data_IF_673177306846
#
_entry.id   IF_673177306846
#
_cell.length_a   1.000
_cell.length_b   1.000
_cell.length_c   1.000
_cell.angle_alpha   90.00
_cell.angle_beta   90.00
_cell.angle_gamma   90.00
#
_symmetry.space_group_name_H-M   'P 1'
#
loop_
_entity.id
_entity.type
_entity.pdbx_description
1 polymer ?
#
# COMPACT_ATOMS: atom_id res chain seq x y z
N UNK A 1 6.98 10.10 -26.23
CA UNK A 1 6.82 8.64 -25.84
C UNK A 1 6.64 8.47 -23.82
N UNK A 2 5.68 8.78 -23.40
CA UNK A 2 5.77 8.50 -21.73
C UNK A 2 6.27 7.19 -21.43
N UNK A 3 7.61 6.54 -20.52
CA UNK A 3 7.29 5.69 -19.84
C UNK A 3 6.25 5.75 -18.41
N UNK A 4 5.83 3.90 -18.32
CA UNK A 4 5.23 3.90 -17.51
C UNK A 4 5.43 4.28 -16.08
N UNK A 5 4.36 4.61 -15.69
CA UNK A 5 4.13 4.94 -13.83
C UNK A 5 3.65 3.72 -13.14
N UNK A 6 4.71 3.04 -12.64
CA UNK A 6 4.30 2.19 -11.43
C UNK A 6 3.90 2.72 -10.28
N UNK A 7 2.88 3.04 -10.52
CA UNK A 7 1.68 3.69 -9.20
C UNK A 7 0.78 2.79 -8.81
N UNK A 8 0.69 3.02 -7.41
CA UNK A 8 -0.54 2.41 -6.06
C UNK A 8 -0.20 1.11 -5.53
N UNK A 9 0.46 1.27 -4.53
CA UNK A 9 0.04 0.20 -3.28
C UNK A 9 -0.40 1.44 -2.59
N UNK A 10 -1.73 1.33 -1.25
CA UNK A 10 -1.88 1.29 -0.15
C UNK A 10 -2.14 -0.36 0.61
N UNK A 11 -0.96 -0.26 1.16
CA UNK A 11 -1.44 -1.52 2.06
C UNK A 11 -2.45 -1.67 3.12
N UNK A 12 -3.16 -0.16 2.81
CA UNK A 12 -4.54 -0.30 4.08
C UNK A 12 -5.17 -0.40 3.70
N UNK A 13 -6.32 -0.15 4.91
CA UNK A 13 -7.87 -0.60 4.71
C UNK A 13 -8.32 0.98 3.84
N UNK A 14 -9.15 0.82 2.96
CA UNK A 14 -9.66 1.76 2.16
C UNK A 14 -11.24 1.98 2.90
N UNK A 15 -11.41 2.88 3.01
CA UNK A 15 -12.91 3.58 3.05
C UNK A 15 -13.89 4.28 1.70
N UNK A 16 -14.95 3.59 1.42
CA UNK A 16 -15.39 3.58 0.25
C UNK A 16 -16.98 4.13 0.10
N UNK A 17 -16.97 5.40 -0.41
CA UNK A 17 -18.94 6.15 -0.88
C UNK A 17 -18.70 5.92 -2.21
N UNK A 18 -19.86 4.89 -2.61
CA UNK A 18 -20.62 4.91 -3.89
C UNK A 18 -22.07 5.00 -3.70
N UNK A 19 -22.61 6.07 -4.77
CA UNK A 19 -23.57 6.59 -5.22
C UNK A 19 -24.14 6.39 -6.35
N UNK A 20 -25.30 6.03 -6.55
CA UNK A 20 -26.42 5.25 -7.97
C UNK A 20 -27.55 5.02 -8.06
N UNK A 21 -28.12 4.30 -8.82
CA UNK A 21 -28.89 3.57 -9.10
C UNK A 21 -29.56 2.57 -9.56
N UNK A 22 -30.37 1.92 -8.98
CA UNK A 22 -30.61 0.68 -9.19
C UNK A 22 -32.14 0.45 -10.03
N UNK A 23 -31.75 -0.76 -11.17
CA UNK A 23 -33.07 -0.55 -12.10
C UNK A 23 -33.21 -1.89 -11.67
N UNK A 24 -35.11 -1.87 -11.29
CA UNK A 24 -35.53 -3.09 -11.18
C UNK A 24 -36.74 -3.28 -11.37
N UNK A 25 -37.20 -2.62 -12.75
CA UNK A 25 -38.83 -2.33 -12.97
C UNK A 25 -39.19 -0.70 -12.73
N UNK A 26 -38.88 -0.37 -11.11
CA UNK A 26 -38.86 0.85 -10.92
C UNK A 26 -37.66 1.28 -10.86
N UNK A 27 -36.99 2.86 -11.02
CA UNK A 27 -35.79 3.45 -10.09
C UNK A 27 -35.44 3.23 -8.74
N UNK A 28 -34.64 2.78 -7.82
CA UNK A 28 -34.25 3.06 -6.72
C UNK A 28 -32.75 3.92 -6.50
N UNK A 29 -32.86 5.04 -5.57
CA UNK A 29 -31.06 5.10 -5.35
C UNK A 29 -31.03 4.53 -4.43
N UNK A 30 -29.26 3.96 -5.00
CA UNK A 30 -28.15 3.08 -4.13
C UNK A 30 -27.37 4.24 -3.61
N UNK A 31 -27.30 3.57 -2.38
CA UNK A 31 -26.20 4.82 -1.19
C UNK A 31 -25.45 3.69 -0.27
N UNK A 32 -24.03 3.60 -0.69
CA UNK A 32 -23.00 2.39 -0.10
C UNK A 32 -22.41 2.90 1.04
N UNK A 33 -21.89 2.36 2.17
CA UNK A 33 -20.54 2.81 2.75
C UNK A 33 -19.62 1.31 2.76
N UNK A 34 -18.22 1.38 2.01
CA UNK A 34 -17.71 0.25 2.15
C UNK A 34 -16.35 0.25 2.99
N UNK A 35 -15.82 -1.12 3.18
CA UNK A 35 -14.37 -1.05 3.67
C UNK A 35 -14.16 -1.87 2.96
N UNK A 36 -12.40 -1.80 2.35
CA UNK A 36 -11.78 -2.84 1.66
C UNK A 36 -10.64 -3.24 2.10
N UNK A 37 -10.53 -4.02 1.75
CA UNK A 37 -8.88 -4.58 2.83
C UNK A 37 -8.13 -5.99 1.51
N UNK A 38 -7.30 -5.81 1.39
CA UNK A 38 -6.41 -7.21 0.62
C UNK A 38 -6.55 -8.63 1.73
N UNK A 39 -7.15 -9.48 0.53
CA UNK A 39 -7.52 -10.80 1.46
C UNK A 39 -6.28 -11.79 1.13
N UNK A 40 -5.54 -11.61 -0.03
CA UNK A 40 -4.11 -12.02 -0.92
C UNK A 40 -4.00 -12.24 -2.24
N UNK A 41 -3.20 -12.29 -3.07
CA UNK A 41 -2.84 -12.85 -4.39
C UNK A 41 -3.60 -11.49 -5.29
N UNK A 42 -4.96 -12.01 -6.38
CA UNK A 42 -5.64 -10.91 -6.85
C UNK A 42 -6.68 -10.57 -6.17
N UNK A 43 -6.92 -10.97 -5.04
CA UNK A 43 -8.24 -10.91 -4.12
C UNK A 43 -8.02 -9.79 -2.76
N UNK A 44 -9.31 -8.97 -3.04
CA UNK A 44 -9.56 -7.70 -2.31
C UNK A 44 -11.40 -8.56 -1.63
N UNK A 45 -11.59 -8.14 -0.34
CA UNK A 45 -12.61 -8.10 0.38
C UNK A 45 -12.91 -7.05 0.78
N UNK A 46 -14.34 -6.82 1.53
CA UNK A 46 -14.91 -5.52 2.20
C UNK A 46 -15.79 -6.00 3.43
N UNK A 47 -16.44 -5.07 4.16
CA UNK A 47 -17.32 -5.35 4.60
C UNK A 47 -18.02 -4.16 4.69
N UNK A 48 -19.87 -3.85 4.53
CA UNK A 48 -20.26 -2.35 3.80
C UNK A 48 -21.75 -2.87 4.33
N UNK A 49 -22.25 -0.53 4.73
CA UNK A 49 -23.71 -1.08 4.70
C UNK A 49 -24.47 -0.18 3.04
N UNK A 50 -25.28 -1.22 2.91
CA UNK A 50 -25.73 -0.79 1.77
C UNK A 50 -27.36 0.27 2.38
N UNK A 51 -27.76 1.28 1.61
CA UNK A 51 -29.49 1.53 1.29
C UNK A 51 -29.62 1.92 -0.06
N UNK A 52 -31.18 0.92 -0.29
CA UNK A 52 -31.52 1.46 -1.35
C UNK A 52 -32.86 2.15 -1.23
N UNK A 53 -33.15 3.17 -1.91
CA UNK A 53 -34.29 3.72 -1.47
C UNK A 53 -34.78 4.18 -2.83
N UNK A 54 -36.07 3.41 -2.72
CA UNK A 54 -37.04 3.67 -4.23
C UNK A 54 -38.41 4.37 -3.70
N UNK A 55 -38.60 5.67 -4.30
CA UNK A 55 -40.06 6.08 -3.81
C UNK A 55 -40.75 6.36 -5.36
N UNK A 56 -41.65 6.01 -5.19
CA UNK A 56 -42.85 5.87 -6.90
C UNK A 56 -44.21 5.42 -6.38
N UNK A 57 -44.77 6.29 -6.99
CA UNK A 57 -46.01 6.23 -6.97
C UNK A 57 -47.12 6.08 -5.61
N UNK A 58 -46.73 6.70 -4.48
CA UNK A 58 -47.15 6.51 -3.16
C UNK A 58 -46.66 5.43 -2.10
N UNK A 59 -45.83 4.49 -3.12
CA UNK A 59 -44.98 3.21 -2.22
C UNK A 59 -43.79 3.53 -2.02
N UNK A 60 -43.65 3.59 -0.68
CA UNK A 60 -42.14 3.75 -0.07
C UNK A 60 -41.43 2.63 0.22
N UNK A 61 -40.14 2.30 -0.66
CA UNK A 61 -39.66 0.93 -0.16
C UNK A 61 -38.03 1.14 -0.12
N UNK A 62 -37.67 0.45 0.99
CA UNK A 62 -36.33 0.96 1.46
C UNK A 62 -35.41 -0.52 2.01
N UNK A 63 -33.90 -0.84 1.31
CA UNK A 63 -33.46 -1.44 1.89
C UNK A 63 -32.02 -1.21 2.39
N UNK A 64 -32.03 -1.68 3.53
CA UNK A 64 -31.19 -1.64 4.97
C UNK A 64 -30.04 -2.52 5.35
N UNK A 65 -28.96 -2.78 4.45
CA UNK A 65 -28.37 -4.17 4.69
C UNK A 65 -27.09 -4.18 4.88
N UNK A 66 -26.60 -4.92 6.05
CA UNK A 66 -24.67 -4.86 5.76
C UNK A 66 -24.77 -6.31 5.07
N UNK A 67 -23.69 -6.27 4.17
CA UNK A 67 -23.03 -6.89 3.67
C UNK A 67 -21.69 -6.96 3.48
N UNK A 68 -21.27 -8.25 2.98
CA UNK A 68 -19.32 -8.80 2.70
C UNK A 68 -19.44 -8.97 1.11
N UNK A 69 -18.26 -8.52 0.71
CA UNK A 69 -17.74 -8.65 -1.15
C UNK A 69 -16.50 -8.77 -1.12
N UNK A 70 -16.22 -9.65 -2.22
CA UNK A 70 -15.15 -10.08 -3.12
C UNK A 70 -14.68 -9.49 -3.97
N UNK A 71 -13.83 -9.12 -4.14
CA UNK A 71 -13.27 -8.30 -5.53
C UNK A 71 -12.30 -9.44 -6.02
N UNK A 72 -11.77 -9.26 -7.22
CA UNK A 72 -10.64 -10.22 -7.98
C UNK A 72 -9.89 -8.92 -9.17
N UNK A 73 -8.76 -9.14 -8.97
CA UNK A 73 -8.25 -7.96 -9.77
C UNK A 73 -8.27 -6.54 -9.61
N UNK A 74 -8.72 -6.24 -8.45
CA UNK A 74 -8.69 -4.58 -7.78
C UNK A 74 -7.59 -4.25 -7.55
N UNK A 75 -7.20 -2.66 -7.69
CA UNK A 75 -6.33 -2.05 -7.42
C UNK A 75 -4.79 -2.70 -8.12
N UNK A 76 -4.39 -3.57 -8.49
CA UNK A 76 -3.39 -4.08 -9.41
C UNK A 76 -2.83 -3.13 -10.42
N UNK A 77 -3.19 -2.46 -11.12
CA UNK A 77 -2.55 -1.11 -11.71
C UNK A 77 -3.36 0.10 -11.61
N UNK A 78 -2.44 1.49 -12.18
CA UNK A 78 -3.56 2.84 -12.02
C UNK A 78 -4.34 2.87 -12.03
N UNK A 79 -4.57 1.96 -13.62
CA UNK A 79 -6.39 2.36 -14.51
C UNK A 79 -6.31 0.57 -14.52
N UNK A 80 -7.91 0.02 -14.23
CA UNK A 80 -8.15 -1.59 -14.38
C UNK A 80 -9.08 -2.19 -13.86
N UNK A 81 -9.88 -2.94 -15.03
CA UNK A 81 -11.55 -3.93 -14.33
C UNK A 81 -11.34 -4.71 -12.89
N UNK A 82 -12.17 -4.92 -12.83
CA UNK A 82 -12.19 -5.76 -11.36
C UNK A 82 -13.39 -6.28 -11.07
N UNK A 83 -13.31 -7.72 -11.04
CA UNK A 83 -15.11 -8.18 -10.66
C UNK A 83 -15.32 -8.24 -9.59
N UNK A 84 -16.69 -8.24 -9.07
CA UNK A 84 -16.94 -8.26 -7.68
C UNK A 84 -18.36 -9.47 -7.31
N UNK A 85 -18.41 -9.51 -6.32
CA UNK A 85 -19.21 -10.72 -5.86
C UNK A 85 -19.62 -10.72 -4.39
N UNK A 86 -20.64 -10.00 -3.79
CA UNK A 86 -21.25 -9.75 -2.13
C UNK A 86 -22.82 -10.70 -2.55
N UNK A 87 -22.63 -10.67 -0.93
CA UNK A 87 -23.76 -10.88 0.55
C UNK A 87 -24.26 -9.89 1.14
N UNK A 88 -25.88 -9.59 0.82
CA UNK A 88 -26.06 -8.60 2.29
C UNK A 88 -26.74 -9.16 2.63
N UNK A 89 -27.68 -8.88 4.19
CA UNK A 89 -28.41 -9.11 5.09
C UNK A 89 -28.75 -8.01 5.50
N UNK A 90 -30.35 -7.83 5.55
CA UNK A 90 -30.87 -6.70 5.94
C UNK A 90 -32.38 -6.91 6.64
N UNK A 91 -32.70 -5.39 6.64
CA UNK A 91 -34.50 -5.12 6.35
C UNK A 91 -34.83 -4.37 5.11
N UNK A 92 -36.14 -5.75 4.12
CA UNK A 92 -36.32 -4.58 3.63
C UNK A 92 -37.50 -4.26 3.68
N UNK A 93 -37.86 -2.85 3.45
CA UNK A 93 -39.45 -2.05 3.80
C UNK A 93 -40.52 -2.01 2.55
N UNK A 94 -41.37 -2.33 2.64
CA UNK A 94 -42.54 -1.52 2.01
C UNK A 94 -43.48 -0.81 2.58
N UNK A 95 -44.06 -0.05 2.60
CA UNK A 95 -45.23 1.34 2.93
C UNK A 95 -46.28 0.29 4.29
N UNK A 96 -45.94 -0.84 4.14
CA UNK A 96 -46.53 -1.37 5.28
C UNK A 96 -46.07 -2.45 6.06
N UNK A 97 -44.91 -2.75 5.62
CA UNK A 97 -44.45 -3.66 6.33
C UNK A 97 -42.77 -3.86 5.95
N UNK A 98 -42.15 -4.95 7.34
CA UNK A 98 -40.68 -4.85 7.20
C UNK A 98 -40.14 -6.72 7.53
N UNK A 99 -39.34 -6.77 6.93
CA UNK A 99 -39.24 -8.32 5.87
C UNK A 99 -37.42 -8.07 5.83
N UNK A 100 -36.92 -9.74 6.86
CA UNK A 100 -35.49 -10.04 6.77
C UNK A 100 -35.56 -10.43 5.22
N UNK A 101 -34.21 -9.75 4.70
CA UNK A 101 -33.56 -10.06 3.34
C UNK A 101 -32.23 -10.53 3.27
N UNK A 102 -32.14 -11.24 2.62
CA UNK A 102 -30.54 -11.30 1.72
C UNK A 102 -30.47 -10.97 0.33
N UNK A 103 -29.71 -10.01 -0.22
CA UNK A 103 -29.38 -9.55 -1.40
C UNK A 103 -28.00 -10.14 -2.11
N UNK A 104 -27.94 -10.92 -2.70
CA UNK A 104 -26.85 -11.43 -3.28
C UNK A 104 -26.46 -10.08 -4.76
N UNK A 105 -24.86 -9.90 -4.82
CA UNK A 105 -24.29 -9.00 -5.92
C UNK A 105 -23.76 -9.69 -6.74
N UNK A 106 -24.01 -9.54 -7.82
CA UNK A 106 -22.41 -10.09 -8.91
C UNK A 106 -22.04 -8.81 -9.91
N UNK A 107 -20.58 -8.76 -10.25
CA UNK A 107 -20.27 -7.66 -11.54
C UNK A 107 -19.41 -7.39 -11.34
N UNK A 108 -19.19 -5.92 -11.83
CA UNK A 108 -17.55 -5.53 -12.33
C UNK A 108 -17.76 -3.88 -12.04
N UNK A 109 -16.37 -3.53 -12.48
CA UNK A 109 -16.08 -2.17 -11.86
C UNK A 109 -14.62 -1.57 -13.08
N UNK A 110 -14.45 -0.60 -13.09
CA UNK A 110 -13.17 -0.13 -13.53
C UNK A 110 -12.96 1.11 -12.30
N UNK A 111 -11.73 0.60 -11.61
CA UNK A 111 -10.95 1.97 -11.48
C UNK A 111 -9.70 2.45 -11.70
N UNK A 112 -9.60 4.15 -11.65
CA UNK A 112 -8.61 5.00 -11.85
C UNK A 112 -7.91 5.32 -10.52
N UNK A 113 -6.80 4.89 -10.21
CA UNK A 113 -5.80 5.53 -8.79
C UNK A 113 -5.04 6.56 -9.35
N UNK A 114 -5.04 8.13 -9.27
CA UNK A 114 -4.79 9.00 -9.31
C UNK A 114 -3.58 9.43 -8.53
N UNK A 115 -3.99 8.79 -7.65
CA UNK A 115 -2.92 8.92 -6.08
C UNK A 115 -2.70 7.27 -4.93
N UNK A 116 -2.00 6.96 -4.77
CA UNK A 116 -1.38 6.40 -4.02
C UNK A 116 -2.83 5.88 -2.88
N UNK A 117 -3.35 7.33 -2.30
CA UNK A 117 -4.62 7.28 -1.14
C UNK A 117 -6.01 7.66 -1.95
N UNK A 118 -6.13 7.59 -3.14
CA UNK A 118 -7.47 8.06 -3.81
C UNK A 118 -7.41 7.17 -4.88
N UNK A 119 -8.85 6.76 -4.89
CA UNK A 119 -9.18 5.97 -6.19
C UNK A 119 -10.43 6.59 -6.74
N UNK A 120 -10.86 6.69 -8.16
CA UNK A 120 -12.49 7.00 -8.28
C UNK A 120 -12.73 5.57 -9.09
N UNK A 121 -13.78 5.77 -9.29
CA UNK A 121 -14.29 4.35 -9.93
C UNK A 121 -16.04 4.48 -10.24
N UNK A 122 -16.59 3.52 -11.30
CA UNK A 122 -17.42 3.07 -11.59
C UNK A 122 -17.37 1.31 -11.70
N UNK A 123 -19.36 0.96 -11.29
CA UNK A 123 -19.45 -0.37 -11.25
C UNK A 123 -20.68 -0.50 -11.83
N UNK A 124 -20.68 -1.77 -12.48
CA UNK A 124 -21.89 -1.88 -12.79
C UNK A 124 -22.52 -3.29 -11.81
N UNK A 125 -23.58 -3.59 -11.25
CA UNK A 125 -24.09 -4.84 -10.69
C UNK A 125 -25.36 -5.12 -10.59
N UNK A 126 -25.29 -6.83 -10.84
CA UNK A 126 -26.92 -7.46 -10.65
C UNK A 126 -27.07 -7.68 -9.76
N UNK A 127 -27.84 -7.32 -8.63
CA UNK A 127 -28.66 -7.46 -7.49
C UNK A 127 -30.41 -8.35 -7.45
N UNK A 128 -29.85 -8.97 -6.51
CA UNK A 128 -31.16 -10.22 -6.08
C UNK A 128 -31.59 -10.36 -4.77
N UNK A 129 -32.61 -9.77 -4.45
CA UNK A 129 -33.16 -9.25 -3.40
C UNK A 129 -34.07 -10.82 -2.73
N UNK A 130 -33.21 -11.42 -1.95
CA UNK A 130 -34.87 -12.33 -1.23
C UNK A 130 -35.33 -12.20 -0.15
N UNK A 131 -36.88 -12.04 0.05
CA UNK A 131 -37.30 -11.71 1.59
C UNK A 131 -37.97 -13.19 2.54
N UNK A 132 -37.72 -12.67 3.38
CA UNK A 132 -38.67 -13.88 4.34
C UNK A 132 -37.76 -15.13 5.21
N UNK A 133 -38.24 -15.92 6.20
CA UNK A 133 -37.23 -16.63 6.73
C UNK A 133 -37.56 -17.93 6.23
N UNK A 134 -37.75 -18.40 4.94
CA UNK A 134 -37.54 -19.91 4.11
C UNK A 134 -36.29 -19.79 3.72
N UNK A 135 -35.54 -19.42 4.13
CA UNK A 135 -34.04 -19.86 3.24
C UNK A 135 -33.48 -19.28 2.08
N UNK A 136 -32.39 -18.50 2.28
CA UNK A 136 -31.95 -17.48 1.28
C UNK A 136 -31.45 -18.38 0.11
N UNK A 137 -31.68 -19.26 -0.63
CA UNK A 137 -31.05 -20.27 -1.26
C UNK A 137 -32.40 -20.40 -2.33
N UNK A 138 -33.13 -20.53 -1.98
CA UNK A 138 -34.26 -20.48 -2.98
C UNK A 138 -35.65 -19.31 -3.21
N UNK A 139 -35.24 -18.03 -4.21
CA UNK A 139 -35.57 -17.21 -4.17
C UNK A 139 -36.77 -17.44 -4.86
N UNK A 140 -37.85 -16.60 -3.72
CA UNK A 140 -39.66 -16.67 -3.93
C UNK A 140 -39.57 -16.07 -5.45
N UNK A 141 -40.90 -15.92 -5.86
CA UNK A 141 -41.33 -15.83 -7.16
C UNK A 141 -41.70 -14.07 -6.85
N UNK A 142 -41.87 -13.62 -5.44
CA UNK A 142 -41.46 -12.31 -5.25
C UNK A 142 -40.56 -11.42 -5.01
N UNK A 143 -38.91 -12.29 -5.57
CA UNK A 143 -37.64 -12.09 -5.13
C UNK A 143 -37.47 -11.23 -6.52
N UNK A 144 -36.68 -9.65 -5.55
CA UNK A 144 -36.60 -8.40 -6.72
C UNK A 144 -35.12 -8.36 -7.02
N UNK A 145 -34.88 -7.98 -8.86
CA UNK A 145 -33.99 -8.35 -8.86
C UNK A 145 -33.59 -7.26 -10.28
N UNK A 146 -32.31 -6.91 -10.40
CA UNK A 146 -32.10 -5.46 -11.09
C UNK A 146 -30.58 -5.30 -11.20
N UNK A 147 -30.28 -4.41 -12.24
CA UNK A 147 -28.89 -3.80 -12.78
C UNK A 147 -29.12 -2.32 -11.78
N UNK A 148 -27.74 -2.65 -10.97
CA UNK A 148 -27.52 -0.76 -10.73
C UNK A 148 -26.29 -0.28 -11.20
N UNK A 149 -26.21 0.67 -11.47
CA UNK A 149 -25.07 1.56 -12.04
C UNK A 149 -24.63 2.79 -10.81
N UNK A 150 -23.01 2.42 -10.28
CA UNK A 150 -22.68 3.43 -9.26
C UNK A 150 -21.62 3.85 -10.02
N UNK A 151 -21.44 4.97 -8.98
CA UNK A 151 -19.53 5.75 -9.19
C UNK A 151 -19.70 5.90 -7.45
N UNK A 152 -17.88 5.57 -7.41
CA UNK A 152 -17.79 5.48 -6.45
C UNK A 152 -15.83 6.12 -6.01
N UNK A 153 -15.73 6.86 -4.92
CA UNK A 153 -14.50 7.37 -4.44
C UNK A 153 -14.13 6.42 -3.20
N UNK A 154 -13.11 6.06 -3.40
CA UNK A 154 -11.86 5.37 -2.30
C UNK A 154 -11.21 6.26 -1.79
N UNK A 155 -11.07 6.09 -0.50
CA UNK A 155 -10.06 6.59 0.41
C UNK A 155 -9.35 5.79 0.86
N UNK A 156 -7.99 5.38 0.66
CA UNK A 156 -7.17 4.84 1.72
C UNK A 156 -7.32 5.31 3.40
N UNK A 157 -7.64 4.76 4.25
CA UNK A 157 -7.68 5.16 5.50
C UNK A 157 -6.59 3.80 6.31
N UNK A 158 -5.69 4.48 6.17
CA UNK A 158 -4.48 4.13 7.11
C UNK A 158 -2.92 4.80 7.37
N UNK A 159 -2.61 5.36 8.18
CA UNK A 159 -1.39 5.46 8.27
C UNK A 159 0.02 4.70 7.96
N UNK A 160 0.55 5.25 7.46
CA UNK A 160 1.60 4.17 6.69
C UNK A 160 2.21 3.27 7.44
N UNK A 161 1.72 2.23 8.13
CA UNK A 161 1.84 1.08 8.83
C UNK A 161 1.47 -0.46 8.70
N UNK A 162 2.38 -0.66 8.24
CA UNK A 162 2.31 -2.19 7.30
C UNK A 162 1.55 -3.15 8.18
N UNK A 163 0.95 -4.26 7.38
CA UNK A 163 -0.08 -5.33 7.77
C UNK A 163 0.03 -5.81 9.14
N UNK A 164 -1.22 -5.52 10.31
CA UNK A 164 -1.30 -6.26 10.85
C UNK A 164 -2.43 -7.68 9.68
N UNK A 165 -1.90 -8.74 9.66
CA UNK A 165 -2.47 -10.31 9.30
C UNK A 165 -1.89 -11.20 9.84
N UNK A 166 -3.24 -11.99 10.54
CA UNK A 166 -2.81 -12.83 11.99
C UNK A 166 -2.28 -14.01 10.85
N UNK A 167 -1.54 -15.04 11.38
CA UNK A 167 -1.38 -16.21 11.48
C UNK A 167 -0.15 -16.63 11.65
N UNK A 168 0.29 -16.73 13.23
CA UNK A 168 0.34 -18.17 12.97
C UNK A 168 2.16 -18.76 13.13
N UNK A 169 3.56 -17.83 13.34
CA UNK A 169 4.38 -17.71 14.41
C UNK A 169 4.47 -16.35 14.36
N UNK A 170 4.99 -16.52 15.76
CA UNK A 170 5.12 -14.90 16.33
C UNK A 170 5.90 -13.61 15.84
N UNK A 171 4.73 -12.92 15.25
CA UNK A 171 5.10 -11.87 14.56
C UNK A 171 6.35 -11.40 15.35
N UNK A 172 7.22 -10.90 15.14
CA UNK A 172 8.56 -9.35 15.97
C UNK A 172 7.64 -7.97 16.52
N UNK A 173 7.87 -7.54 17.48
CA UNK A 173 7.07 -6.55 17.39
C UNK A 173 7.42 -5.27 16.41
N UNK A 174 6.11 -5.05 15.47
CA UNK A 174 6.59 -3.59 15.23
C UNK A 174 7.54 -2.85 15.49
N UNK A 175 8.79 -2.77 15.23
CA UNK A 175 9.93 -1.66 15.69
C UNK A 175 9.28 -0.24 15.08
N UNK A 176 9.75 0.87 15.94
CA UNK A 176 9.06 2.18 16.23
C UNK A 176 9.82 2.81 14.84
N UNK A 177 10.07 3.97 14.12
CA UNK A 177 11.01 3.91 13.00
C UNK A 177 12.14 3.94 13.77
N UNK A 178 13.32 3.88 12.66
CA UNK A 178 14.59 4.26 13.42
C UNK A 178 15.21 4.88 13.93
N UNK A 179 15.39 5.66 15.00
CA UNK A 179 15.82 6.76 15.57
C UNK A 179 17.48 7.00 14.96
N UNK A 180 17.99 8.18 14.49
CA UNK A 180 19.14 8.21 14.38
C UNK A 180 20.41 7.74 15.46
N UNK A 181 21.74 6.92 15.80
CA UNK A 181 22.15 6.67 16.51
C UNK A 181 22.66 7.08 17.48
N UNK A 182 22.33 6.76 18.96
CA UNK A 182 22.85 7.51 20.09
C UNK A 182 24.01 8.44 20.13
N UNK A 183 25.27 7.72 19.32
CA UNK A 183 26.59 7.55 19.72
C UNK A 183 27.23 7.41 18.28
N UNK A 184 27.89 8.26 17.43
CA UNK A 184 28.71 7.54 16.28
C UNK A 184 29.62 7.66 16.92
N UNK A 185 30.65 6.60 16.62
CA UNK A 185 31.54 6.29 17.01
C UNK A 185 32.92 6.17 15.59
N UNK A 186 33.99 6.05 15.88
CA UNK A 186 34.93 5.72 14.31
C UNK A 186 35.69 7.19 14.13
N UNK A 187 36.45 6.85 12.90
CA UNK A 187 36.57 7.87 11.96
C UNK A 187 36.12 8.54 10.88
N UNK A 188 34.73 7.83 10.26
CA UNK A 188 34.09 8.42 9.55
C UNK A 188 33.09 9.22 10.23
N UNK A 189 32.99 9.49 11.77
CA UNK A 189 31.80 10.49 12.55
C UNK A 189 31.12 11.58 11.53
N UNK A 190 32.08 12.47 11.35
CA UNK A 190 31.43 13.38 10.93
C UNK A 190 30.75 13.19 9.26
N UNK A 191 31.26 12.48 8.71
CA UNK A 191 31.00 11.76 7.36
C UNK A 191 29.61 11.29 8.00
N UNK A 192 29.43 10.58 8.50
CA UNK A 192 27.94 9.81 9.04
C UNK A 192 26.99 10.96 9.70
N UNK A 193 27.89 12.18 10.62
CA UNK A 193 26.36 13.06 11.30
C UNK A 193 26.26 13.99 9.73
N UNK A 194 27.00 14.23 8.42
CA UNK A 194 27.00 14.51 7.73
C UNK A 194 25.48 14.26 6.50
N UNK A 195 25.96 13.01 6.95
CA UNK A 195 24.54 12.21 6.18
C UNK A 195 23.44 12.18 7.16
N UNK A 196 23.03 12.09 8.32
CA UNK A 196 22.11 12.24 9.36
C UNK A 196 21.31 13.13 8.96
N UNK A 197 22.38 14.57 8.71
CA UNK A 197 21.46 16.42 8.56
C UNK A 197 20.78 16.20 7.30
N UNK A 198 20.65 14.72 6.07
CA UNK A 198 20.03 14.86 4.76
C UNK A 198 18.89 14.45 5.38
N UNK A 199 18.38 13.63 6.76
CA UNK A 199 17.25 12.94 7.07
C UNK A 199 16.02 13.65 6.51
N UNK A 200 15.06 12.86 5.53
CA UNK A 200 13.87 13.46 5.17
C UNK A 200 13.90 14.28 3.87
N UNK A 201 15.11 14.69 3.73
CA UNK A 201 15.09 15.51 2.50
C UNK A 201 14.59 14.23 0.94
N UNK A 202 13.90 15.00 0.02
CA UNK A 202 13.41 14.26 -1.23
C UNK A 202 14.51 13.71 -1.98
N UNK A 203 13.54 12.77 -2.62
CA UNK A 203 14.43 11.56 -3.19
C UNK A 203 14.23 12.63 -5.05
N UNK A 204 15.32 12.78 -5.62
CA UNK A 204 15.41 13.65 -6.66
C UNK A 204 16.51 12.10 -7.70
N UNK A 205 15.97 11.74 -8.98
CA UNK A 205 17.16 11.06 -9.78
C UNK A 205 17.56 12.06 -10.44
N UNK A 206 18.80 11.57 -9.94
CA UNK A 206 19.72 12.51 -10.41
C UNK A 206 20.77 13.45 -9.70
N UNK A 207 19.59 13.37 -8.73
CA UNK A 207 20.04 14.81 -6.89
C UNK A 207 21.32 14.47 -6.49
N UNK A 208 22.33 15.30 -6.00
CA UNK A 208 23.13 15.56 -5.42
C UNK A 208 23.64 16.76 -4.52
N UNK A 209 22.55 17.22 -4.06
CA UNK A 209 22.47 18.35 -2.97
C UNK A 209 20.86 18.77 -2.58
N UNK A 210 21.03 19.49 -1.19
CA UNK A 210 20.22 19.26 -0.15
C UNK A 210 18.74 19.35 -0.47
N UNK A 211 18.72 20.08 -1.56
CA UNK A 211 17.09 20.32 -2.49
C UNK A 211 16.86 18.61 -2.91
N UNK A 212 17.36 18.07 -3.20
CA UNK A 212 17.24 16.53 -3.56
C UNK A 212 18.41 15.54 -4.04
N UNK A 213 18.43 14.39 -2.99
CA UNK A 213 19.35 13.54 -3.26
C UNK A 213 18.67 12.01 -4.22
N UNK A 214 19.16 11.51 -5.13
CA UNK A 214 19.28 9.67 -4.78
C UNK A 214 20.55 9.41 -4.35
N UNK A 215 19.99 7.65 -4.91
CA UNK A 215 20.79 6.99 -3.21
C UNK A 215 22.77 6.93 -3.58
N UNK A 216 23.30 7.39 -4.80
CA UNK A 216 25.06 7.13 -4.54
C UNK A 216 24.76 8.73 -4.26
N UNK A 217 24.34 9.83 -4.89
CA UNK A 217 24.06 11.50 -4.89
C UNK A 217 24.46 11.45 -3.57
N UNK A 218 23.59 10.66 -2.28
CA UNK A 218 23.46 11.42 -1.25
C UNK A 218 24.76 10.99 -0.49
N UNK A 219 25.26 9.33 -0.74
CA UNK A 219 26.62 9.07 -0.38
C UNK A 219 28.00 10.24 -0.50
N UNK A 220 27.56 10.20 -2.33
CA UNK A 220 28.84 11.03 -2.62
C UNK A 220 28.61 12.88 -1.99
N UNK A 221 27.73 13.30 -1.89
CA UNK A 221 27.62 14.59 -0.82
C UNK A 221 28.20 14.33 0.56
N UNK A 222 27.56 13.19 1.16
CA UNK A 222 27.93 13.65 2.60
C UNK A 222 29.27 13.23 2.77
N UNK A 223 30.48 12.23 1.84
CA UNK A 223 31.75 12.40 1.63
C UNK A 223 32.40 13.47 0.75
N UNK A 224 31.99 13.82 0.55
CA UNK A 224 32.33 15.30 -0.77
C UNK A 224 32.77 16.04 0.59
N UNK A 225 31.74 16.65 1.32
CA UNK A 225 31.50 17.40 2.41
C UNK A 225 33.33 17.34 3.08
N UNK A 226 33.33 16.06 3.41
CA UNK A 226 35.00 15.83 4.06
C UNK A 226 35.97 15.50 3.18
N UNK A 227 36.02 16.05 1.53
CA UNK A 227 36.53 16.16 1.15
C UNK A 227 37.25 14.91 0.29
N UNK A 228 36.39 14.03 0.55
CA UNK A 228 36.84 12.53 -0.04
C UNK A 228 35.62 12.62 -1.76
N UNK A 229 36.09 12.04 -2.47
CA UNK A 229 35.38 12.20 -3.75
C UNK A 229 35.32 10.97 -3.93
N UNK A 230 34.22 10.53 -3.93
CA UNK A 230 32.97 9.45 -4.63
C UNK A 230 32.64 9.56 -5.93
N UNK A 231 32.81 8.18 -6.94
CA UNK A 231 31.98 8.25 -7.88
C UNK A 231 30.53 8.12 -7.73
N UNK A 232 30.00 8.85 -9.17
CA UNK A 232 28.80 9.11 -9.47
C UNK A 232 27.39 7.92 -9.05
N UNK A 233 28.05 6.72 -9.75
CA UNK A 233 26.82 6.05 -10.12
C UNK A 233 27.15 5.01 -8.43
N UNK A 234 26.10 3.84 -8.20
CA UNK A 234 26.02 3.23 -7.27
C UNK A 234 27.38 1.81 -7.66
N UNK A 235 27.06 1.57 -8.88
CA UNK A 235 27.76 0.53 -9.23
C UNK A 235 29.50 0.83 -9.10
N UNK A 236 29.68 2.34 -9.13
CA UNK A 236 31.19 2.60 -8.99
C UNK A 236 32.12 2.65 -7.81
N UNK A 237 30.75 3.30 -6.68
CA UNK A 237 30.92 3.18 -5.72
C UNK A 237 31.39 1.97 -4.76
N UNK A 238 30.32 0.81 -5.49
CA UNK A 238 30.60 -0.43 -5.10
C UNK A 238 31.95 -1.56 -5.70
N UNK A 239 32.87 -0.19 -6.39
CA UNK A 239 34.11 -0.27 -6.51
C UNK A 239 35.42 0.24 -5.78
N UNK A 240 35.16 0.98 -4.66
CA UNK A 240 35.19 2.02 -4.33
C UNK A 240 36.14 1.57 -2.92
N UNK A 241 37.16 2.27 -2.48
CA UNK A 241 37.48 1.58 -1.10
C UNK A 241 37.92 -0.14 -0.93
N UNK A 242 37.77 -0.21 0.37
CA UNK A 242 38.14 -1.80 1.17
C UNK A 242 36.99 -2.69 0.93
N UNK A 243 37.11 -3.70 0.36
CA UNK A 243 35.79 -4.61 0.61
C UNK A 243 35.64 -4.99 2.06
N UNK A 244 34.31 -5.27 2.55
CA UNK A 244 34.18 -5.42 3.74
C UNK A 244 33.15 -7.03 4.07
N UNK A 245 33.64 -7.59 4.12
CA UNK A 245 33.06 -9.14 4.56
C UNK A 245 31.23 -8.54 4.66
N UNK A 246 30.52 -9.21 4.05
CA UNK A 246 28.91 -9.16 4.44
C UNK A 246 28.79 -9.76 5.67
N UNK A 247 29.12 -9.12 6.63
CA UNK A 247 28.69 -9.71 7.95
C UNK A 247 28.51 -8.57 8.71
N UNK A 248 27.33 -8.11 9.69
CA UNK A 248 26.84 -7.09 10.56
C UNK A 248 27.88 -6.69 11.60
N UNK A 249 28.80 -7.60 11.62
CA UNK A 249 29.78 -7.68 13.30
C UNK A 249 31.01 -7.01 12.16
N UNK A 250 30.88 -6.85 10.82
CA UNK A 250 32.28 -6.14 10.27
C UNK A 250 32.11 -4.68 10.20
N UNK A 251 30.77 -4.35 9.85
CA UNK A 251 30.56 -2.82 9.95
C UNK A 251 30.86 -1.95 10.61
N UNK A 252 31.20 -0.97 10.07
CA UNK A 252 31.87 0.23 10.79
C UNK A 252 30.71 1.49 10.86
N UNK A 253 30.19 2.13 11.57
CA UNK A 253 29.87 3.28 10.93
C UNK A 253 30.83 4.36 9.64
N UNK A 254 29.94 4.54 8.34
CA UNK A 254 30.74 4.99 7.29
C UNK A 254 30.61 4.09 6.15
N UNK A 255 30.83 3.08 6.32
CA UNK A 255 30.86 1.86 5.60
C UNK A 255 29.29 2.01 4.26
N UNK A 256 30.07 2.06 3.04
CA UNK A 256 28.79 1.88 2.08
C UNK A 256 28.02 0.71 2.18
N UNK A 257 26.78 0.91 2.41
CA UNK A 257 25.91 -0.69 1.81
C UNK A 257 25.67 -1.12 0.61
N UNK A 258 25.59 -2.23 -0.22
CA UNK A 258 25.36 -2.03 -1.33
C UNK A 258 24.23 -3.06 -1.50
N UNK A 259 23.19 -2.90 -2.69
CA UNK A 259 21.80 -3.86 -2.42
C UNK A 259 21.70 -3.51 -4.07
N UNK A 260 20.52 -5.04 -4.22
CA UNK A 260 20.27 -5.40 -5.65
C UNK A 260 18.86 -4.89 -5.64
N UNK A 261 18.28 -4.28 -6.75
CA UNK A 261 16.38 -4.65 -6.62
C UNK A 261 16.19 -6.19 -6.83
N UNK A 262 16.96 -6.91 -7.37
CA UNK A 262 16.80 -8.46 -7.79
C UNK A 262 17.32 -9.22 -6.97
N UNK A 263 17.46 -9.87 -6.07
CA UNK A 263 18.47 -10.56 -5.18
C UNK A 263 19.53 -11.80 -6.61
N UNK A 264 20.71 -11.80 -7.07
CA UNK A 264 21.38 -11.80 -7.51
C UNK A 264 21.95 -11.45 -8.77
N UNK A 265 21.22 -9.75 -9.15
CA UNK A 265 21.49 -9.18 -9.83
C UNK A 265 22.38 -7.64 -9.70
N UNK A 266 23.14 -7.41 -10.10
CA UNK A 266 24.54 -6.43 -9.90
C UNK A 266 23.94 -4.91 -8.84
N UNK A 267 24.95 -4.37 -8.39
CA UNK A 267 24.23 -3.09 -7.97
C UNK A 267 23.76 -2.06 -8.15
N UNK A 268 22.54 -1.83 -7.51
CA UNK A 268 21.36 -1.09 -7.66
C UNK A 268 20.70 0.06 -6.91
N UNK A 269 21.58 -0.22 -5.89
CA UNK A 269 21.32 0.67 -4.65
C UNK A 269 22.00 0.86 -3.76
N UNK A 270 22.42 1.98 -3.03
CA UNK A 270 23.54 2.20 -2.16
C UNK A 270 22.88 2.63 -0.55
N UNK A 271 23.68 2.84 0.31
CA UNK A 271 23.56 3.22 1.67
C UNK A 271 24.56 3.17 2.78
N UNK A 272 24.63 4.30 3.54
CA UNK A 272 25.39 4.32 4.63
C UNK A 272 25.40 3.77 5.82
N UNK A 273 26.05 2.83 6.53
CA UNK A 273 26.05 2.31 7.80
C UNK A 273 26.17 3.25 8.98
N UNK A 274 25.24 3.41 9.53
CA UNK A 274 25.28 4.29 10.73
C UNK A 274 25.78 3.97 12.11
N UNK A 275 25.74 2.99 12.02
CA UNK A 275 25.91 1.97 13.57
C UNK A 275 24.26 1.83 14.09
N UNK A 276 24.74 0.88 15.17
CA UNK A 276 23.21 0.31 16.00
C UNK A 276 22.42 -0.71 15.13
N UNK A 277 23.13 -1.35 13.96
CA UNK A 277 22.15 -2.49 13.18
C UNK A 277 21.38 -1.07 12.10
N UNK A 278 22.10 0.28 11.77
CA UNK A 278 21.19 1.32 11.14
C UNK A 278 21.98 1.95 10.29
N UNK A 279 21.32 1.68 8.94
CA UNK A 279 21.91 2.65 7.72
C UNK A 279 21.09 3.50 7.23
N UNK A 280 21.39 4.79 6.45
CA UNK A 280 20.58 5.30 5.97
C UNK A 280 20.87 5.55 4.51
N UNK A 281 20.01 6.27 4.18
CA UNK A 281 19.59 5.98 2.26
C UNK A 281 18.68 6.88 1.96
N UNK A 282 19.11 7.34 0.55
CA UNK A 282 17.92 8.04 -0.13
C UNK A 282 17.14 6.98 -1.16
N UNK A 283 15.66 6.79 -0.67
CA UNK A 283 14.53 6.01 -1.28
C UNK A 283 13.74 6.75 -1.72
N UNK A 284 12.71 6.12 -2.44
CA UNK A 284 11.53 6.42 -3.33
C UNK A 284 10.53 7.19 -2.00
N UNK A 285 11.17 7.35 -1.06
CA UNK A 285 10.31 8.19 0.27
C UNK A 285 11.52 9.48 0.77
N UNK A 286 12.64 9.47 -0.01
CA UNK A 286 13.23 10.81 0.65
C UNK A 286 14.39 9.85 1.67
N UNK A 287 15.51 10.65 2.19
CA UNK A 287 16.80 10.06 2.64
C UNK A 287 15.67 9.74 4.50
N UNK A 288 16.20 8.55 4.29
CA UNK A 288 15.48 7.79 5.82
C UNK A 288 16.74 6.96 6.51
N UNK A 289 16.27 6.53 7.26
CA UNK A 289 16.99 5.48 8.26
C UNK A 289 16.31 4.15 7.98
N UNK A 290 16.83 3.23 7.95
CA UNK A 290 16.59 1.59 7.89
C UNK A 290 17.22 0.68 8.90
N UNK A 291 17.10 -0.73 9.57
CA UNK A 291 17.35 -1.41 9.95
C UNK A 291 17.92 -2.55 9.02
N UNK A 292 18.84 -3.44 10.03
CA UNK A 292 19.63 -4.55 8.95
C UNK A 292 19.40 -5.72 10.46
N UNK A 293 17.63 -5.35 10.45
CA UNK A 293 17.12 -6.41 11.49
C UNK A 293 16.46 -7.44 10.71
N UNK A 294 16.74 -8.87 10.41
CA UNK A 294 15.78 -10.07 9.78
C UNK A 294 14.44 -9.81 10.56
N UNK A 295 14.21 -9.70 11.61
CA UNK A 295 12.81 -9.00 12.14
C UNK A 295 11.60 -7.95 12.01
N UNK A 296 12.85 -6.48 11.36
CA UNK A 296 11.99 -6.02 11.15
C UNK A 296 11.54 -6.35 9.36
N UNK A 297 10.37 -6.05 8.82
CA UNK A 297 9.89 -6.53 7.32
C UNK A 297 10.79 -5.75 6.37
N UNK A 298 11.19 -4.45 6.84
CA UNK A 298 11.92 -3.50 5.97
C UNK A 298 13.24 -4.25 6.26
N UNK A 299 13.56 -4.40 7.18
CA UNK A 299 15.04 -4.99 7.27
C UNK A 299 15.39 -6.04 6.59
N UNK A 300 14.51 -7.20 6.96
CA UNK A 300 14.89 -8.69 5.99
C UNK A 300 14.62 -8.42 4.36
N UNK A 301 13.74 -7.43 3.95
CA UNK A 301 14.08 -7.01 2.53
C UNK A 301 15.14 -6.27 2.28
N UNK A 302 15.85 -5.63 2.50
CA UNK A 302 17.21 -5.29 2.87
C UNK A 302 18.49 -6.46 2.75
N UNK A 303 18.11 -6.91 3.37
CA UNK A 303 19.17 -8.09 4.20
C UNK A 303 18.81 -8.99 2.61
N UNK A 304 17.56 -9.84 2.40
CA UNK A 304 17.65 -10.35 0.93
C UNK A 304 18.24 -9.80 -0.27
N UNK A 305 18.68 -8.58 0.00
CA UNK A 305 19.16 -7.83 -1.30
C UNK A 305 20.68 -7.61 -1.04
N UNK A 306 21.09 -7.64 0.16
CA UNK A 306 22.43 -7.02 0.53
C UNK A 306 23.23 -8.09 -0.14
N UNK A 307 23.92 -7.13 -1.31
CA UNK A 307 25.29 -7.57 -2.14
C UNK A 307 26.72 -7.55 -1.11
N UNK A 308 26.86 -6.49 -0.44
CA UNK A 308 27.96 -6.48 0.30
C UNK A 308 28.12 -4.65 0.70
N UNK A 309 29.28 -4.70 1.08
CA UNK A 309 29.68 -3.36 1.66
C UNK A 309 31.41 -2.63 1.30
N UNK A 310 31.74 -1.73 1.57
CA UNK A 310 32.60 -0.83 1.08
C UNK A 310 33.01 -0.24 2.14
N UNK A 311 34.01 -0.20 2.55
CA UNK A 311 35.27 0.79 3.59
C UNK A 311 36.31 1.76 2.97
N UNK A 312 35.62 3.30 3.11
CA UNK A 312 36.56 4.09 2.52
C UNK A 312 37.41 5.09 3.37
N UNK A 313 37.14 4.83 4.84
CA UNK A 313 37.84 4.81 5.57
C UNK A 313 38.20 4.51 6.78
N UNK A 314 39.18 3.94 6.70
CA UNK A 314 39.71 2.79 7.78
C UNK A 314 39.75 2.55 8.87
#
# INVERSE_FOLDING_TARGET
>A
MLPAGLGAQVEGRGLELHLGRWYNGNRADVYEFRTTARLGGPFTHGVGFTILVNDSLGRRRAFYGLGYEMQAGRGRTTLGPYALVGLALGLSTDTSTQELAAQWTVGGGLEWRPLSWLALGGELRYRLEDRGPRGFWNPRQDARSGVSAVLGVSLGVGKGRGGRGRGGYGAPPDLPPPEPPVTISGNAADVVQTALESLGTPYIWGGTADNGFDCSGLIQYAYGQHGIRLPRMSRDQARAGAEVTPLIDALRPGDILLFSARSGTGVTHVGMYVGELKFIHSSNRGVKLSRLDPQDPEGAYWLDRWVGARRIIP
#
